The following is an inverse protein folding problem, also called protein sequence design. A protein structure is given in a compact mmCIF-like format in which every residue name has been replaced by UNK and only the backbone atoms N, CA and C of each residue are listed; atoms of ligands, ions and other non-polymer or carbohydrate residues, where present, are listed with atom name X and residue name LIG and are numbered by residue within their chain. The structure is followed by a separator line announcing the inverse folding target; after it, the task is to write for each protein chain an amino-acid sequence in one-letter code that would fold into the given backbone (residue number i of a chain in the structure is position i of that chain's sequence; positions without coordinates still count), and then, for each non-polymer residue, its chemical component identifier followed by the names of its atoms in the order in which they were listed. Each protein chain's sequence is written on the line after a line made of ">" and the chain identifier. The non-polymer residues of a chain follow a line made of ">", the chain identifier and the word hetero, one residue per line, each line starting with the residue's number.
data_IF_196507716550
#
_entry.id   IF_196507716550
#
_cell.length_a   1.000
_cell.length_b   1.000
_cell.length_c   1.000
_cell.angle_alpha   90.00
_cell.angle_beta   90.00
_cell.angle_gamma   90.00
#
_symmetry.space_group_name_H-M   'P 1'
#
loop_
_entity.id
_entity.type
_entity.pdbx_description
1 polymer ?
#
# COMPACT_ATOMS: atom_id res chain seq x y z
N UNK A 1 -31.85 -6.98 4.79
CA UNK A 1 -31.16 -5.91 5.38
C UNK A 1 -29.87 -5.12 5.07
N UNK A 2 -29.37 -3.84 4.82
CA UNK A 2 -28.09 -3.58 4.87
C UNK A 2 -27.33 -3.68 5.72
N UNK A 3 -26.08 -3.89 5.74
CA UNK A 3 -25.40 -4.37 7.70
C UNK A 3 -23.54 -3.85 6.67
N UNK A 4 -23.27 -3.48 8.10
CA UNK A 4 -21.50 -3.29 7.65
C UNK A 4 -21.12 -2.17 7.44
N UNK A 5 -20.39 -1.67 7.26
CA UNK A 5 -19.50 -0.34 6.62
C UNK A 5 -20.07 0.41 6.20
N UNK A 6 -21.08 -0.27 5.24
CA UNK A 6 -21.82 1.25 4.62
C UNK A 6 -23.07 1.83 5.79
N UNK A 7 -23.17 1.00 6.32
CA UNK A 7 -24.12 1.50 7.29
C UNK A 7 -23.56 2.59 8.30
N UNK A 8 -22.48 1.95 8.97
CA UNK A 8 -21.72 3.19 9.82
C UNK A 8 -21.42 4.19 9.06
N UNK A 9 -20.72 4.18 8.05
CA UNK A 9 -20.09 5.80 7.38
C UNK A 9 -21.36 6.45 6.78
N UNK A 10 -22.61 6.01 6.83
CA UNK A 10 -23.80 6.89 6.38
C UNK A 10 -23.84 7.37 7.77
N UNK A 11 -23.84 6.73 8.89
CA UNK A 11 -24.42 7.44 10.41
C UNK A 11 -23.38 7.91 10.55
N UNK A 12 -21.88 8.14 9.86
CA UNK A 12 -20.82 8.68 10.22
C UNK A 12 -20.56 10.11 9.66
N UNK A 13 -21.75 9.93 8.12
CA UNK A 13 -22.01 11.39 7.74
C UNK A 13 -20.64 11.56 6.39
N UNK A 14 -20.69 9.78 6.44
CA UNK A 14 -19.82 9.31 5.41
C UNK A 14 -20.27 8.82 3.92
N UNK A 15 -20.04 8.92 2.94
CA UNK A 15 -20.71 8.41 1.69
C UNK A 15 -20.16 6.75 1.49
N UNK A 16 -20.99 6.20 1.68
CA UNK A 16 -20.93 4.63 1.43
C UNK A 16 -21.41 4.40 -0.15
N UNK A 17 -19.85 3.67 -0.55
CA UNK A 17 -19.55 3.25 -1.98
C UNK A 17 -20.44 1.84 -2.08
N UNK A 18 -19.76 0.88 -0.99
CA UNK A 18 -20.22 -0.73 -1.26
C UNK A 18 -21.20 -0.96 -0.25
N UNK A 19 -22.17 -1.50 -0.82
CA UNK A 19 -23.57 -2.19 0.37
C UNK A 19 -23.94 -3.20 0.42
N UNK A 20 -23.08 -3.60 1.42
CA UNK A 20 -23.39 -5.10 1.94
C UNK A 20 -24.88 -5.48 2.07
N UNK A 21 -25.42 -6.85 1.61
CA UNK A 21 -27.07 -6.76 2.28
C UNK A 21 -26.70 -8.39 2.31
N UNK A 22 -27.86 -8.44 3.50
CA UNK A 22 -27.61 -9.67 4.28
C UNK A 22 -28.94 -10.31 4.84
N UNK A 23 -29.62 -11.35 4.14
CA UNK A 23 -30.83 -11.95 4.17
C UNK A 23 -31.08 -13.62 4.96
N UNK A 24 -32.19 -13.90 5.15
CA UNK A 24 -32.24 -15.81 5.46
C UNK A 24 -32.48 -16.04 4.23
N UNK A 25 -32.51 -15.72 3.15
CA UNK A 25 -32.59 -16.70 2.08
C UNK A 25 -31.29 -17.26 1.74
N UNK A 26 -31.27 -18.42 1.08
CA UNK A 26 -30.14 -19.44 1.11
C UNK A 26 -29.44 -18.82 -0.26
N UNK A 27 -28.10 -19.37 -0.58
CA UNK A 27 -27.82 -18.99 -2.31
C UNK A 27 -28.75 -19.31 -3.58
N UNK A 28 -29.37 -20.45 -3.42
CA UNK A 28 -30.12 -21.12 -4.59
C UNK A 28 -31.30 -20.34 -4.61
N UNK A 29 -32.06 -19.83 -2.92
CA UNK A 29 -33.05 -19.02 -3.97
C UNK A 29 -32.81 -18.03 -4.19
N UNK A 30 -31.71 -17.25 -3.96
CA UNK A 30 -31.49 -15.99 -4.51
C UNK A 30 -30.75 -15.94 -5.55
N UNK A 31 -30.34 -17.17 -6.47
CA UNK A 31 -30.23 -17.83 -7.56
C UNK A 31 -31.43 -17.50 -8.36
N UNK A 32 -32.52 -18.17 -7.79
CA UNK A 32 -34.19 -18.47 -7.95
C UNK A 32 -34.69 -16.86 -8.51
N UNK A 33 -34.53 -16.19 -7.34
CA UNK A 33 -35.05 -14.95 -7.71
C UNK A 33 -34.52 -13.99 -8.28
N UNK A 34 -33.66 -13.77 -8.90
CA UNK A 34 -32.71 -13.13 -9.28
C UNK A 34 -32.22 -13.82 -10.35
N UNK A 35 -32.54 -13.47 -12.16
CA UNK A 35 -32.49 -13.35 -13.48
C UNK A 35 -30.83 -12.75 -13.87
N UNK A 36 -29.85 -12.38 -12.97
CA UNK A 36 -28.28 -11.62 -12.81
C UNK A 36 -27.55 -11.63 -11.64
N UNK A 37 -27.02 -13.05 -11.11
CA UNK A 37 -26.20 -13.54 -10.62
C UNK A 37 -24.73 -13.80 -10.51
N UNK A 38 -24.17 -13.69 -9.62
CA UNK A 38 -22.33 -13.96 -10.21
C UNK A 38 -22.05 -14.84 -8.69
N UNK A 39 -21.56 -16.16 -8.90
CA UNK A 39 -21.07 -16.75 -7.86
C UNK A 39 -19.76 -16.34 -7.49
N UNK A 40 -20.23 -16.04 -6.06
CA UNK A 40 -18.73 -14.95 -5.68
C UNK A 40 -17.84 -15.65 -4.25
N UNK A 41 -19.16 -16.49 -3.70
CA UNK A 41 -18.73 -17.24 -2.56
C UNK A 41 -19.48 -18.10 -2.26
N UNK A 42 -20.65 -19.14 -2.66
CA UNK A 42 -21.48 -19.54 -2.74
C UNK A 42 -21.62 -20.91 -1.60
N UNK A 43 -20.20 -21.29 -0.92
CA UNK A 43 -19.88 -21.64 0.05
C UNK A 43 -19.67 -21.52 1.18
N UNK A 44 -19.56 -19.47 1.24
CA UNK A 44 -19.77 -19.02 2.13
C UNK A 44 -21.37 -18.82 2.48
N UNK A 45 -22.02 -18.87 1.20
CA UNK A 45 -23.14 -18.07 1.35
C UNK A 45 -23.16 -16.77 0.85
N UNK A 46 -22.03 -16.26 0.32
CA UNK A 46 -22.50 -14.76 -0.83
C UNK A 46 -22.49 -14.93 -2.18
N UNK A 47 -23.96 -14.79 -3.15
CA UNK A 47 -23.82 -14.26 -4.27
C UNK A 47 -23.98 -13.09 -4.68
N UNK A 48 -23.33 -12.78 -5.34
CA UNK A 48 -23.61 -11.13 -6.15
C UNK A 48 -24.68 -11.26 -6.83
N UNK A 49 -25.92 -9.95 -6.51
CA UNK A 49 -27.04 -9.85 -7.69
C UNK A 49 -26.61 -8.89 -8.37
N UNK A 50 -26.27 -8.59 -9.44
CA UNK A 50 -26.23 -7.80 -10.89
C UNK A 50 -27.72 -6.79 -10.91
N UNK A 51 -27.44 -5.36 -10.59
CA UNK A 51 -28.89 -4.32 -10.70
C UNK A 51 -29.06 -3.99 -12.20
N UNK A 52 -30.22 -3.59 -12.82
CA UNK A 52 -30.34 -3.13 -14.18
C UNK A 52 -29.24 -2.18 -14.92
N UNK A 53 -29.16 -1.20 -13.73
CA UNK A 53 -27.89 -0.16 -14.29
C UNK A 53 -26.19 -0.89 -13.93
N UNK A 54 -26.43 -2.37 -13.74
CA UNK A 54 -24.75 -3.00 -13.72
C UNK A 54 -24.15 -2.63 -12.49
N UNK A 55 -24.94 -2.17 -11.61
CA UNK A 55 -24.30 -2.60 -10.32
C UNK A 55 -24.28 -3.48 -9.67
N UNK A 56 -23.04 -4.09 -8.92
CA UNK A 56 -23.01 -4.92 -8.45
C UNK A 56 -23.18 -5.44 -6.99
N UNK A 57 -24.14 -5.82 -6.42
CA UNK A 57 -24.61 -6.17 -5.11
C UNK A 57 -23.87 -7.34 -4.17
N UNK A 58 -22.87 -7.37 -3.15
CA UNK A 58 -23.28 -8.61 -2.69
C UNK A 58 -24.18 -9.04 -1.63
N UNK A 59 -25.07 -9.91 -1.92
CA UNK A 59 -26.04 -10.48 -1.08
C UNK A 59 -26.07 -12.00 -0.33
N UNK A 60 -25.14 -11.66 1.27
CA UNK A 60 -24.63 -12.72 2.27
C UNK A 60 -26.00 -13.16 3.06
N UNK A 61 -26.18 -14.48 2.81
CA UNK A 61 -27.07 -15.06 3.60
C UNK A 61 -26.60 -15.16 5.36
N UNK A 62 -27.78 -15.22 5.71
CA UNK A 62 -27.26 -15.03 7.58
C UNK A 62 -26.25 -15.98 7.78
N UNK A 63 -25.25 -15.61 8.85
CA UNK A 63 -23.77 -16.98 9.00
C UNK A 63 -24.01 -16.87 10.80
N UNK A 64 -23.43 -18.04 10.93
CA UNK A 64 -23.21 -18.32 12.10
C UNK A 64 -21.48 -18.70 12.25
N UNK A 65 -20.86 -18.68 13.17
CA UNK A 65 -19.18 -19.19 13.17
C UNK A 65 -19.05 -20.38 13.95
N UNK A 66 -19.26 -21.78 13.48
CA UNK A 66 -19.40 -22.73 14.76
C UNK A 66 -17.96 -23.31 14.94
N UNK A 67 -16.83 -23.03 14.23
CA UNK A 67 -15.48 -23.49 14.41
C UNK A 67 -14.46 -22.20 13.78
N UNK A 68 -13.81 -21.70 14.48
CA UNK A 68 -12.54 -20.56 14.32
C UNK A 68 -11.66 -21.02 14.28
N UNK A 69 -10.53 -21.71 13.18
CA UNK A 69 -9.05 -21.83 13.32
C UNK A 69 -8.28 -20.66 12.73
N UNK A 70 -8.93 -19.17 13.00
CA UNK A 70 -8.13 -18.36 12.11
C UNK A 70 -8.26 -17.87 10.66
N UNK A 71 -7.96 -19.31 9.78
CA UNK A 71 -8.16 -19.03 8.40
C UNK A 71 -9.75 -19.36 7.73
N UNK A 72 -10.34 -20.61 8.49
CA UNK A 72 -11.42 -21.29 7.96
C UNK A 72 -12.21 -21.18 9.21
N UNK A 73 -13.37 -20.17 9.02
CA UNK A 73 -14.71 -20.22 9.45
C UNK A 73 -15.66 -21.48 9.31
N UNK A 74 -15.43 -22.49 9.73
CA UNK A 74 -16.89 -23.28 9.31
C UNK A 74 -18.07 -22.42 9.37
N UNK A 75 -18.66 -21.86 8.66
CA UNK A 75 -19.90 -21.29 8.44
C UNK A 75 -20.94 -21.88 8.66
N UNK A 76 -22.01 -21.80 9.46
CA UNK A 76 -23.03 -22.41 9.03
C UNK A 76 -24.25 -21.17 8.83
N UNK A 77 -25.43 -21.60 8.33
CA UNK A 77 -26.62 -20.76 8.44
C UNK A 77 -27.04 -20.34 9.20
N UNK A 78 -27.36 -19.09 9.64
CA UNK A 78 -28.26 -18.70 10.54
C UNK A 78 -29.70 -18.18 10.40
N UNK A 79 -30.46 -18.27 11.50
CA UNK A 79 -31.77 -18.58 11.05
C UNK A 79 -32.03 -16.72 11.02
N UNK A 80 -31.43 -15.71 12.21
CA UNK A 80 -31.46 -14.68 12.63
C UNK A 80 -30.95 -13.45 11.85
N UNK A 81 -30.54 -12.34 12.16
CA UNK A 81 -30.08 -11.43 11.41
C UNK A 81 -28.91 -10.77 13.00
N UNK A 82 -29.79 -10.93 14.13
CA UNK A 82 -28.97 -10.89 14.87
C UNK A 82 -27.81 -11.71 15.58
N UNK A 83 -27.99 -12.87 15.21
CA UNK A 83 -26.76 -14.07 14.79
C UNK A 83 -25.85 -13.92 13.80
N UNK A 84 -26.03 -13.02 12.85
CA UNK A 84 -24.92 -12.66 11.91
C UNK A 84 -24.46 -11.21 12.19
N UNK A 85 -25.19 -10.36 12.91
CA UNK A 85 -24.63 -9.73 13.50
C UNK A 85 -23.34 -9.71 14.89
N UNK A 86 -24.07 -11.21 15.41
CA UNK A 86 -22.77 -11.35 16.73
C UNK A 86 -21.16 -11.91 16.52
N UNK A 87 -21.29 -12.29 15.43
CA UNK A 87 -20.44 -12.88 14.77
C UNK A 87 -19.15 -11.85 13.96
N UNK A 88 -19.94 -10.59 13.89
CA UNK A 88 -18.73 -9.31 13.39
C UNK A 88 -18.20 -8.88 14.54
N UNK A 89 -16.76 -8.21 13.79
CA UNK A 89 -15.58 -7.88 14.87
C UNK A 89 -15.63 -6.91 15.80
N UNK A 90 -16.63 -5.60 15.10
CA UNK A 90 -16.53 -4.68 15.84
C UNK A 90 -18.46 -4.27 16.27
N UNK A 91 -18.22 -3.66 16.62
CA UNK A 91 -19.71 -2.62 17.27
C UNK A 91 -20.28 -1.72 16.72
N UNK A 92 -19.78 -1.16 16.32
CA UNK A 92 -19.76 -0.16 14.96
C UNK A 92 -19.99 -0.42 13.69
N UNK A 93 -19.52 -1.73 12.99
CA UNK A 93 -19.90 -2.86 12.53
C UNK A 93 -21.52 -3.52 12.07
N UNK A 94 -21.05 -4.02 13.71
CA UNK A 94 -22.78 -5.01 13.51
C UNK A 94 -24.00 -4.08 13.95
N UNK A 95 -24.65 -3.19 12.82
CA UNK A 95 -25.51 -2.51 12.84
C UNK A 95 -26.23 -2.82 11.17
N UNK A 96 -27.45 -2.74 11.58
CA UNK A 96 -28.51 -3.31 10.24
C UNK A 96 -29.28 -2.07 10.19
N UNK A 97 -29.10 -2.16 8.62
CA UNK A 97 -31.13 -0.88 8.53
C UNK A 97 -31.71 -2.05 7.44
N UNK A 98 -32.83 -1.84 7.95
CA UNK A 98 -33.86 -2.34 7.42
C UNK A 98 -34.60 -1.63 6.20
N UNK A 99 -34.44 -1.27 4.66
CA UNK A 99 -34.69 -0.59 3.89
C UNK A 99 -36.23 0.04 3.67
N UNK A 100 -36.91 -1.12 4.04
CA UNK A 100 -38.60 -1.21 3.52
C UNK A 100 -39.14 -0.64 4.60
N UNK A 101 -38.89 -1.32 6.05
CA UNK A 101 -39.78 -0.95 7.33
C UNK A 101 -38.81 0.41 7.64
N UNK A 102 -37.86 0.80 7.24
CA UNK A 102 -36.78 2.21 7.45
C UNK A 102 -36.84 1.84 9.20
N UNK A 103 -36.31 0.73 9.65
CA UNK A 103 -35.68 0.81 11.20
C UNK A 103 -34.02 0.14 10.69
N UNK A 104 -33.58 0.62 11.88
CA UNK A 104 -32.23 0.81 12.60
C UNK A 104 -31.81 -0.59 13.59
N UNK A 105 -31.31 -1.60 13.45
CA UNK A 105 -31.69 -3.04 14.47
C UNK A 105 -29.88 -2.29 14.87
N UNK A 106 -29.65 -2.02 16.39
CA UNK A 106 -28.49 -2.43 17.03
C UNK A 106 -28.42 -3.12 18.15
N UNK A 107 -28.28 -4.24 18.45
CA UNK A 107 -28.24 -5.35 19.63
C UNK A 107 -27.03 -5.33 20.37
N UNK A 108 -25.92 -4.83 19.49
CA UNK A 108 -24.58 -4.61 20.74
C UNK A 108 -24.71 -3.06 20.50
N UNK A 109 -25.05 -1.93 20.80
CA UNK A 109 -24.70 -0.16 21.25
C UNK A 109 -23.51 -0.24 20.44
N UNK A 110 -23.53 -0.19 19.06
CA UNK A 110 -22.44 0.39 17.99
C UNK A 110 -22.80 1.84 17.69
N UNK A 111 -23.93 1.98 17.78
CA UNK A 111 -24.66 3.31 17.73
C UNK A 111 -23.96 4.29 18.88
N UNK A 112 -24.17 4.18 19.85
CA UNK A 112 -23.68 4.37 21.20
C UNK A 112 -21.80 4.82 21.47
N UNK A 113 -21.14 3.74 20.90
CA UNK A 113 -19.54 3.29 20.78
C UNK A 113 -19.52 4.38 19.43
N UNK A 114 -20.42 5.09 17.92
CA UNK A 114 -19.86 5.14 17.52
C UNK A 114 -20.04 6.78 17.69
N UNK A 115 -20.55 7.26 18.54
CA UNK A 115 -20.98 8.61 18.42
C UNK A 115 -20.14 9.01 19.82
N UNK A 116 -19.82 7.92 20.95
CA UNK A 116 -18.48 8.20 22.17
C UNK A 116 -17.24 8.48 20.93
N UNK A 117 -16.93 7.57 19.92
CA UNK A 117 -15.96 7.67 19.24
C UNK A 117 -14.78 6.57 19.48
N UNK A 118 -15.54 5.41 20.04
CA UNK A 118 -14.96 4.42 20.37
C UNK A 118 -15.27 2.87 20.14
N UNK A 119 -14.05 2.70 19.66
CA UNK A 119 -13.88 1.04 18.89
C UNK A 119 -13.50 0.12 19.85
N UNK A 120 -15.26 -0.84 20.24
CA UNK A 120 -15.03 -2.27 20.63
C UNK A 120 -15.34 -3.17 19.91
N UNK A 121 -14.75 -4.36 20.57
CA UNK A 121 -15.62 -5.57 19.91
C UNK A 121 -16.97 -5.96 20.40
N UNK A 122 -17.13 -6.84 19.34
CA UNK A 122 -18.80 -7.51 19.62
C UNK A 122 -18.47 -8.58 20.80
N UNK A 123 -18.75 -8.30 21.96
CA UNK A 123 -18.86 -9.86 22.69
C UNK A 123 -17.76 -9.48 23.61
N UNK A 124 -16.96 -10.67 23.73
CA UNK A 124 -15.76 -10.84 24.79
C UNK A 124 -14.28 -10.74 23.98
N UNK A 125 -13.55 -9.54 24.24
CA UNK A 125 -12.23 -9.13 23.22
C UNK A 125 -11.25 -9.99 22.97
N UNK A 126 -10.94 -11.15 24.14
CA UNK A 126 -10.11 -12.08 24.46
C UNK A 126 -10.64 -12.99 23.40
N UNK A 127 -11.85 -13.23 23.61
CA UNK A 127 -11.93 -14.69 22.81
C UNK A 127 -12.32 -14.48 20.71
N UNK A 128 -12.85 -13.15 20.74
CA UNK A 128 -13.07 -12.49 19.25
C UNK A 128 -11.61 -12.50 19.00
N UNK A 129 -10.56 -12.26 19.09
CA UNK A 129 -9.24 -11.85 18.54
C UNK A 129 -8.79 -13.34 19.00
N UNK A 130 -9.30 -14.35 19.43
CA UNK A 130 -8.95 -15.75 19.25
C UNK A 130 -9.10 -16.66 18.27
N UNK A 131 -10.35 -15.66 18.03
CA UNK A 131 -11.32 -16.74 16.83
C UNK A 131 -10.45 -16.15 15.03
N UNK A 132 -9.69 -14.70 15.30
CA UNK A 132 -9.34 -14.38 14.19
C UNK A 132 -8.37 -13.52 14.63
N UNK A 133 -6.90 -13.26 14.57
CA UNK A 133 -6.11 -12.45 15.05
C UNK A 133 -5.85 -11.07 13.87
N UNK A 134 -5.90 -11.29 12.77
CA UNK A 134 -6.06 -10.60 11.60
C UNK A 134 -7.43 -9.10 12.34
N UNK A 135 -8.24 -9.70 13.18
CA UNK A 135 -9.24 -8.26 13.76
C UNK A 135 -8.22 -7.74 14.66
N UNK A 136 -6.94 -7.65 14.99
CA UNK A 136 -6.01 -6.96 15.51
C UNK A 136 -5.83 -6.18 14.46
N UNK A 137 -5.35 -6.31 13.76
CA UNK A 137 -4.99 -4.92 12.15
C UNK A 137 -5.89 -4.43 12.01
N UNK A 138 -7.06 -5.12 11.69
CA UNK A 138 -8.85 -4.36 11.35
C UNK A 138 -8.84 -3.36 12.26
N UNK A 139 -8.68 -3.73 14.09
CA UNK A 139 -9.06 -2.87 14.80
C UNK A 139 -8.02 -1.35 14.95
N UNK A 140 -6.34 -1.82 14.37
CA UNK A 140 -5.90 -0.62 14.33
C UNK A 140 -6.05 0.59 13.07
N UNK A 141 -6.81 -0.23 12.27
CA UNK A 141 -6.96 0.39 10.69
C UNK A 141 -7.94 0.73 11.00
N UNK A 142 -9.10 0.32 11.99
CA UNK A 142 -10.76 0.89 11.69
C UNK A 142 -10.74 2.02 13.02
N UNK A 143 -9.79 2.19 14.12
CA UNK A 143 -9.35 3.26 14.90
C UNK A 143 -8.89 4.62 13.94
N UNK A 144 -8.00 4.44 13.48
CA UNK A 144 -7.20 5.31 13.04
C UNK A 144 -7.80 5.83 11.92
N UNK A 145 -8.56 5.24 11.54
CA UNK A 145 -9.76 5.26 9.85
C UNK A 145 -10.59 6.56 10.31
N UNK A 146 -10.87 6.60 11.35
CA UNK A 146 -12.08 6.78 12.00
C UNK A 146 -12.05 7.79 13.46
N UNK A 147 -10.41 7.47 13.38
CA UNK A 147 -10.04 8.49 15.20
C UNK A 147 -10.41 8.02 16.13
N UNK A 148 -11.03 6.78 16.46
CA UNK A 148 -11.70 6.09 17.26
C UNK A 148 -10.28 5.55 18.27
N UNK A 149 -10.70 5.85 19.87
CA UNK A 149 -10.47 5.73 20.75
C UNK A 149 -10.86 3.79 20.77
N UNK A 150 -9.74 3.16 20.76
CA UNK A 150 -10.02 1.37 21.22
C UNK A 150 -10.39 1.50 23.13
N UNK A 151 -11.63 0.69 23.06
CA UNK A 151 -11.48 0.84 24.74
C UNK A 151 -10.62 -0.36 25.57
N UNK A 152 -10.63 0.28 26.97
CA UNK A 152 -10.20 -0.53 27.77
C UNK A 152 -9.64 -2.07 27.65
N UNK A 153 -10.59 -3.07 27.69
CA UNK A 153 -10.35 -3.86 27.50
C UNK A 153 -10.03 -4.46 26.31
N UNK A 154 -11.01 -4.13 25.02
CA UNK A 154 -10.36 -4.28 23.55
C UNK A 154 -8.61 -4.17 23.52
N UNK A 155 -8.61 -2.72 23.78
CA UNK A 155 -6.65 -2.58 23.99
C UNK A 155 -6.10 -3.54 24.64
N UNK A 156 -6.33 -3.82 25.78
CA UNK A 156 -5.55 -4.92 26.62
C UNK A 156 -5.98 -6.31 25.73
N UNK A 157 -6.59 -6.58 25.45
CA UNK A 157 -6.95 -7.94 24.95
C UNK A 157 -6.08 -8.28 23.64
N UNK A 158 -5.79 -6.56 22.66
CA UNK A 158 -5.04 -6.56 21.52
C UNK A 158 -3.71 -7.06 21.47
N UNK A 159 -3.47 -5.89 23.09
CA UNK A 159 -2.12 -5.96 22.80
C UNK A 159 -1.43 -7.16 23.41
N UNK A 160 -1.93 -8.23 24.17
CA UNK A 160 -2.35 -9.60 24.53
C UNK A 160 -1.76 -10.90 23.41
N UNK A 161 -2.58 -10.46 22.45
CA UNK A 161 -2.32 -10.72 20.87
C UNK A 161 -1.28 -10.76 19.84
N UNK A 162 -0.47 -9.97 20.12
CA UNK A 162 0.17 -9.26 18.67
C UNK A 162 1.36 -10.29 18.73
N UNK A 163 1.78 -11.37 19.48
CA UNK A 163 2.55 -12.28 18.91
C UNK A 163 2.21 -13.38 18.21
N UNK A 164 0.76 -13.58 18.31
CA UNK A 164 -0.05 -14.19 17.50
C UNK A 164 0.13 -14.12 16.14
N UNK A 165 -0.04 -12.85 15.49
CA UNK A 165 0.21 -12.08 14.23
C UNK A 165 1.53 -12.86 13.34
N UNK A 166 2.21 -13.39 14.12
CA UNK A 166 3.29 -14.31 13.04
C UNK A 166 2.61 -15.68 12.48
N UNK A 167 1.80 -15.95 13.08
CA UNK A 167 0.88 -16.84 12.18
C UNK A 167 0.03 -16.65 11.24
N UNK A 168 -0.54 -15.39 11.14
CA UNK A 168 -1.35 -14.96 10.32
C UNK A 168 -0.12 -15.00 8.63
N UNK A 169 -1.61 -15.17 7.68
CA UNK A 169 -0.77 -15.28 6.77
C UNK A 169 -0.18 -14.09 6.09
N UNK A 170 0.70 -13.87 5.55
CA UNK A 170 1.55 -12.81 5.20
C UNK A 170 0.57 -12.03 3.71
N UNK A 171 -0.09 -12.83 2.64
CA UNK A 171 -0.79 -11.76 2.13
C UNK A 171 -2.45 -10.96 2.64
N UNK A 172 -3.08 -11.75 3.64
CA UNK A 172 -3.77 -11.12 4.36
C UNK A 172 -3.41 -9.76 5.28
N UNK A 173 -1.89 -9.91 6.08
CA UNK A 173 -1.14 -8.67 6.46
C UNK A 173 -1.11 -7.70 5.48
N UNK A 174 -0.55 -8.10 4.43
CA UNK A 174 -0.22 -7.02 3.34
C UNK A 174 -2.03 -6.19 2.94
N UNK A 175 -2.60 -7.14 2.64
CA UNK A 175 -3.45 -6.41 2.21
C UNK A 175 -4.62 -5.22 3.03
N UNK A 176 -4.27 -5.60 4.76
CA UNK A 176 -4.74 -4.64 5.77
C UNK A 176 -4.12 -3.79 6.00
N UNK A 177 -2.69 -3.84 6.03
CA UNK A 177 -1.24 -2.67 5.30
C UNK A 177 -1.92 -1.64 4.42
N UNK A 178 -1.78 -1.89 3.08
CA UNK A 178 -2.17 -1.74 1.56
C UNK A 178 -3.73 -0.91 1.93
N UNK A 179 -4.61 -1.35 2.99
CA UNK A 179 -6.24 -0.78 2.61
C UNK A 179 -5.61 0.54 4.12
N UNK A 180 -4.62 0.39 5.03
CA UNK A 180 -4.83 1.74 5.47
C UNK A 180 -3.69 2.71 5.07
N UNK A 181 -2.76 2.46 3.89
CA UNK A 181 -2.13 3.08 2.89
C UNK A 181 -2.74 3.78 1.92
N UNK A 182 -4.08 2.91 1.59
CA UNK A 182 -4.56 3.82 0.34
C UNK A 182 -5.54 4.46 1.18
N UNK A 183 -6.52 3.91 2.12
CA UNK A 183 -8.02 4.73 2.74
C UNK A 183 -7.80 5.69 3.40
N UNK A 184 -6.72 6.18 3.99
CA UNK A 184 -6.58 6.42 5.23
C UNK A 184 -6.40 8.25 5.40
N UNK A 185 -6.83 9.17 5.50
CA UNK A 185 -6.39 10.47 5.10
C UNK A 185 -5.12 10.63 5.96
N UNK A 186 -4.87 10.07 6.96
CA UNK A 186 -3.82 9.93 8.16
C UNK A 186 -3.40 8.82 8.16
N UNK A 187 -2.48 7.76 7.19
CA UNK A 187 -2.11 6.39 7.88
C UNK A 187 -1.44 6.27 9.40
N UNK A 188 -0.54 7.75 9.65
CA UNK A 188 0.41 7.49 10.73
C UNK A 188 -0.50 6.90 11.80
N UNK A 189 -1.69 7.50 11.95
CA UNK A 189 -2.82 7.10 13.03
C UNK A 189 -2.49 5.50 13.48
N UNK A 190 -3.24 4.70 12.05
CA UNK A 190 -2.96 3.16 12.25
C UNK A 190 -1.42 2.74 12.19
N UNK A 191 -1.04 3.24 12.05
CA UNK A 191 0.92 2.91 12.02
C UNK A 191 1.13 3.30 13.52
N UNK A 192 1.15 4.21 14.20
CA UNK A 192 1.13 4.38 15.65
C UNK A 192 0.70 3.75 16.26
N UNK A 193 -0.67 3.29 16.19
CA UNK A 193 -1.22 2.11 16.80
C UNK A 193 -0.53 0.69 17.16
N UNK A 194 0.03 0.51 15.59
CA UNK A 194 0.79 -0.68 15.56
C UNK A 194 2.50 -0.75 16.45
N UNK A 195 2.63 0.25 16.42
CA UNK A 195 3.63 0.88 17.05
C UNK A 195 3.58 0.30 18.51
N UNK A 196 3.11 1.37 19.31
CA UNK A 196 2.21 0.90 20.72
C UNK A 196 1.92 -0.31 21.04
N UNK A 197 1.17 -0.51 20.24
CA UNK A 197 0.69 -2.31 20.63
C UNK A 197 2.12 -2.85 20.85
N UNK A 198 2.99 -3.39 19.84
CA UNK A 198 4.62 -4.25 19.49
C UNK A 198 3.95 -4.94 18.38
N UNK A 199 2.74 -4.63 17.62
CA UNK A 199 2.67 -5.40 16.60
C UNK A 199 3.88 -4.78 15.30
N UNK A 200 4.28 -3.72 15.44
CA UNK A 200 5.47 -3.33 14.39
C UNK A 200 6.19 -4.33 14.74
N UNK A 201 6.68 -4.64 15.63
CA UNK A 201 7.76 -5.44 15.93
C UNK A 201 7.76 -6.74 15.66
N UNK A 202 6.75 -7.04 15.78
CA UNK A 202 6.19 -9.00 15.31
C UNK A 202 6.13 -8.98 14.22
N UNK A 203 5.41 -8.02 13.04
CA UNK A 203 5.56 -8.06 11.48
C UNK A 203 6.70 -7.61 10.58
N UNK A 204 7.23 -6.00 11.39
CA UNK A 204 8.20 -5.40 10.90
C UNK A 204 9.77 -5.42 11.71
N UNK A 205 10.08 -6.04 11.77
CA UNK A 205 11.03 -5.87 13.09
C UNK A 205 11.96 -4.34 12.58
N UNK A 206 12.39 -4.83 11.13
CA UNK A 206 13.06 -3.60 10.54
C UNK A 206 12.66 -2.20 10.70
N UNK A 207 11.33 -2.21 10.90
CA UNK A 207 10.61 -0.71 10.74
C UNK A 207 10.74 -0.15 12.35
N UNK A 208 10.44 -1.37 13.55
CA UNK A 208 10.59 -1.32 14.57
C UNK A 208 12.34 -1.35 15.23
N UNK A 209 12.81 -1.50 14.81
CA UNK A 209 14.83 -1.22 14.67
C UNK A 209 14.92 0.33 14.67
N UNK A 210 14.36 1.02 13.48
CA UNK A 210 14.25 1.95 12.97
C UNK A 210 13.72 3.31 13.94
N UNK A 211 12.84 2.69 14.46
CA UNK A 211 12.10 3.34 15.46
C UNK A 211 12.37 3.77 16.77
N UNK A 212 13.45 2.54 17.30
CA UNK A 212 14.21 2.53 18.28
C UNK A 212 15.56 3.05 18.35
N UNK A 213 15.93 2.82 17.43
CA UNK A 213 17.36 2.93 17.55
C UNK A 213 17.93 4.47 17.26
N UNK A 214 17.08 5.75 17.44
CA UNK A 214 17.19 7.01 17.46
C UNK A 214 16.55 7.85 18.17
N UNK A 215 17.92 8.52 19.50
CA UNK A 215 17.29 9.04 20.62
C UNK A 215 18.13 10.08 20.32
N UNK A 216 19.13 10.55 19.31
CA UNK A 216 20.45 11.25 18.96
C UNK A 216 20.46 12.44 18.19
N UNK A 217 19.35 12.33 17.17
CA UNK A 217 19.20 13.17 16.52
C UNK A 217 18.11 14.12 16.40
N UNK A 218 18.17 15.22 16.32
CA UNK A 218 17.16 16.31 16.35
C UNK A 218 16.18 15.98 15.63
N UNK A 219 15.80 15.28 14.91
CA UNK A 219 14.77 14.52 13.76
C UNK A 219 14.67 13.20 14.41
N UNK A 220 13.41 12.84 15.08
CA UNK A 220 13.22 11.34 15.25
C UNK A 220 12.90 10.36 13.80
N UNK A 221 14.19 9.85 12.84
CA UNK A 221 13.01 9.02 11.95
C UNK A 221 11.87 7.97 11.83
N UNK A 222 11.63 7.70 12.85
CA UNK A 222 9.89 7.69 12.84
C UNK A 222 9.42 8.26 12.81
N UNK A 223 9.09 9.27 13.22
CA UNK A 223 7.84 10.50 13.61
C UNK A 223 8.30 11.27 11.98
N UNK A 224 9.80 11.64 11.53
CA UNK A 224 9.85 11.89 10.06
C UNK A 224 9.17 10.74 9.03
N UNK A 225 8.90 9.99 9.39
CA UNK A 225 8.94 9.00 7.94
C UNK A 225 6.88 8.68 8.23
N UNK A 226 6.39 8.79 9.64
CA UNK A 226 4.76 8.90 9.62
C UNK A 226 4.54 9.92 8.96
N UNK A 227 4.91 11.33 9.58
CA UNK A 227 4.56 12.34 8.97
C UNK A 227 4.65 13.03 7.48
N UNK A 228 5.78 12.21 6.93
CA UNK A 228 5.86 12.22 5.43
C UNK A 228 4.68 11.83 4.33
N UNK A 229 4.30 10.53 5.57
CA UNK A 229 3.20 9.56 4.96
C UNK A 229 1.64 10.01 4.75
N UNK A 230 2.15 11.46 5.34
CA UNK A 230 0.67 11.78 5.93
C UNK A 230 0.45 12.91 4.86
N UNK A 231 1.59 13.82 4.38
CA UNK A 231 1.59 14.77 3.20
C UNK A 231 0.97 13.73 1.79
N UNK A 232 1.11 13.25 1.63
CA UNK A 232 0.55 12.07 0.16
C UNK A 232 -0.74 11.50 0.44
N UNK A 233 -1.52 11.95 -0.79
CA UNK A 233 -2.84 11.51 -0.65
C UNK A 233 -3.39 10.30 -0.54
N UNK A 234 -4.45 9.82 -0.47
CA UNK A 234 -5.33 8.87 -0.16
C UNK A 234 -5.28 8.30 -1.88
N UNK A 235 -5.48 6.97 -2.14
CA UNK A 235 -5.26 6.47 -3.46
C UNK A 235 -4.47 5.68 -3.82
N UNK A 236 -2.87 6.50 -3.14
CA UNK A 236 -1.48 6.40 -3.32
C UNK A 236 -0.79 5.33 -2.97
N UNK A 237 -1.34 3.78 -2.58
CA UNK A 237 -0.98 2.66 -1.39
C UNK A 237 0.43 2.64 -1.46
N UNK A 238 0.81 2.44 -2.95
CA UNK A 238 2.21 1.90 -3.10
C UNK A 238 3.19 3.08 -3.20
N UNK A 239 3.11 4.33 -3.11
CA UNK A 239 3.57 5.83 -2.88
C UNK A 239 4.00 5.50 -1.21
N UNK A 240 2.83 5.70 -0.64
CA UNK A 240 2.61 5.42 0.93
C UNK A 240 4.05 4.66 1.37
N UNK A 241 3.37 3.34 0.78
CA UNK A 241 4.59 2.34 1.35
C UNK A 241 6.23 2.00 1.02
N UNK A 242 6.04 3.01 -0.28
CA UNK A 242 7.53 3.68 -0.33
C UNK A 242 8.08 4.40 0.47
N UNK A 243 7.10 5.38 0.44
CA UNK A 243 7.37 6.76 1.61
C UNK A 243 7.49 6.05 3.18
N UNK A 244 6.88 4.72 3.41
CA UNK A 244 7.17 4.14 4.86
C UNK A 244 8.39 3.26 5.06
N UNK A 245 9.23 3.13 3.70
CA UNK A 245 9.96 2.33 3.70
C UNK A 245 11.34 3.17 3.36
N UNK A 246 11.11 4.41 2.97
CA UNK A 246 12.54 4.88 2.24
C UNK A 246 14.13 4.78 3.68
N UNK A 247 13.55 4.99 4.78
CA UNK A 247 14.63 4.84 5.58
C UNK A 247 15.49 3.68 5.61
N UNK A 248 15.19 2.72 4.92
CA UNK A 248 15.85 1.37 5.31
C UNK A 248 16.50 1.26 3.80
N UNK A 249 17.61 0.28 4.98
CA UNK A 249 18.66 -0.31 3.13
C UNK A 249 17.52 -0.84 2.70
N UNK A 250 18.35 -1.42 1.08
CA UNK A 250 17.56 -1.65 0.15
C UNK A 250 17.38 -2.94 -0.06
N UNK A 251 17.93 -3.54 0.61
CA UNK A 251 17.99 -5.09 0.74
C UNK A 251 16.60 -5.67 1.82
N UNK A 252 16.69 -4.81 2.98
CA UNK A 252 15.44 -4.63 4.21
C UNK A 252 14.15 -4.61 3.50
N UNK A 253 13.98 -3.37 2.23
CA UNK A 253 12.94 -3.09 1.50
C UNK A 253 12.50 -4.40 0.99
N UNK A 254 13.35 -5.04 0.25
CA UNK A 254 13.00 -6.18 -0.64
C UNK A 254 12.70 -7.07 -0.29
N UNK A 255 13.27 -7.43 1.25
CA UNK A 255 13.27 -8.58 2.08
C UNK A 255 11.98 -8.71 2.71
N UNK A 256 11.25 -7.11 2.96
CA UNK A 256 9.70 -7.19 3.64
C UNK A 256 8.90 -7.32 2.10
N UNK A 257 9.00 -6.25 1.20
CA UNK A 257 8.18 -6.98 0.10
C UNK A 257 7.77 -8.21 -0.34
N UNK A 258 9.08 -8.92 -0.80
CA UNK A 258 8.94 -10.12 -0.83
C UNK A 258 8.41 -10.89 0.49
N UNK A 259 8.38 -10.96 1.73
CA UNK A 259 8.14 -11.55 2.81
C UNK A 259 6.31 -11.65 3.25
N UNK A 260 6.30 -9.71 2.44
CA UNK A 260 4.39 -9.95 2.22
C UNK A 260 4.14 -10.27 0.58
N UNK A 261 4.55 -10.88 0.18
CA UNK A 261 4.16 -11.69 -1.19
C UNK A 261 3.63 -10.76 -2.40
N UNK A 262 4.01 -9.74 -2.29
CA UNK A 262 4.24 -8.50 -3.38
C UNK A 262 4.53 -8.96 -4.55
N UNK A 263 4.01 -9.01 -5.48
CA UNK A 263 4.33 -9.20 -7.32
C UNK A 263 6.02 -8.67 -7.41
N UNK A 264 6.51 -9.31 -8.06
CA UNK A 264 7.83 -8.96 -8.96
C UNK A 264 7.76 -7.77 -9.14
N UNK A 265 7.12 -7.06 -10.04
CA UNK A 265 6.63 -5.32 -10.74
C UNK A 265 6.23 -4.69 -9.24
N UNK A 266 5.67 -5.02 -8.73
CA UNK A 266 4.94 -4.64 -6.94
C UNK A 266 7.04 -4.21 -6.37
N UNK A 267 7.45 -5.26 -6.46
CA UNK A 267 8.47 -5.06 -5.21
C UNK A 267 9.49 -4.24 -5.82
N UNK A 268 9.83 -4.37 -7.38
CA UNK A 268 10.77 -3.79 -8.12
C UNK A 268 10.64 -2.35 -7.83
N UNK A 269 9.11 -2.00 -8.31
CA UNK A 269 8.66 -0.70 -8.15
C UNK A 269 8.78 0.70 -7.28
N UNK A 270 8.15 -0.68 -6.00
CA UNK A 270 8.32 -0.16 -4.33
C UNK A 270 9.52 0.15 -3.86
N UNK A 271 10.57 -0.75 -3.91
CA UNK A 271 11.97 -0.79 -3.26
C UNK A 271 12.92 0.65 -4.22
N UNK A 272 12.50 0.44 -6.09
CA UNK A 272 13.11 1.36 -6.26
C UNK A 272 12.69 2.86 -5.94
N UNK A 273 11.21 3.39 -5.81
CA UNK A 273 10.80 4.22 -5.14
C UNK A 273 11.57 4.47 -3.53
N UNK A 274 11.50 3.73 -3.07
CA UNK A 274 11.91 3.90 -1.88
C UNK A 274 13.54 3.87 -1.39
N UNK A 275 13.84 3.42 -2.24
CA UNK A 275 15.48 3.72 -2.42
C UNK A 275 16.30 4.70 -3.48
N UNK A 276 14.90 5.09 -3.79
CA UNK A 276 15.85 6.34 -4.79
C UNK A 276 16.83 7.88 -4.35
N UNK A 277 17.43 8.12 -5.16
CA UNK A 277 18.15 9.05 -4.60
C UNK A 277 17.33 10.27 -4.50
N UNK A 278 17.44 11.31 -3.38
CA UNK A 278 17.40 13.28 -3.94
C UNK A 278 17.37 13.62 -4.71
N UNK A 279 16.18 14.02 -5.47
CA UNK A 279 16.57 14.82 -6.84
C UNK A 279 17.58 16.11 -6.91
N UNK A 280 18.68 15.97 -7.85
CA UNK A 280 19.73 17.18 -7.52
C UNK A 280 19.38 18.50 -7.30
N UNK A 281 19.64 18.99 -6.36
CA UNK A 281 19.81 20.88 -6.12
C UNK A 281 19.92 21.51 -7.31
N UNK A 282 19.57 22.62 -7.13
CA UNK A 282 19.23 23.89 -7.83
C UNK A 282 20.38 24.26 -8.59
N UNK A 283 21.33 23.76 -8.34
CA UNK A 283 23.26 24.37 -8.44
C UNK A 283 23.21 23.12 -9.54
N UNK A 284 23.28 21.87 -9.70
CA UNK A 284 23.03 21.01 -10.17
C UNK A 284 23.25 21.19 -11.66
N UNK A 285 24.32 20.91 -12.71
CA UNK A 285 24.33 20.87 -14.04
C UNK A 285 23.77 20.07 -14.77
N UNK A 286 23.17 20.24 -15.94
CA UNK A 286 22.57 19.54 -16.84
C UNK A 286 23.19 17.94 -17.01
N UNK A 287 24.25 17.60 -16.68
CA UNK A 287 24.94 16.16 -16.41
C UNK A 287 24.37 15.56 -15.60
N UNK A 288 24.25 16.39 -14.28
CA UNK A 288 24.24 15.43 -13.26
C UNK A 288 23.10 15.12 -12.92
N UNK A 289 21.63 16.33 -13.62
CA UNK A 289 20.59 15.52 -13.83
C UNK A 289 20.34 14.90 -14.63
N UNK A 290 21.02 14.58 -15.89
CA UNK A 290 20.53 13.52 -16.78
C UNK A 290 20.91 12.11 -16.19
N UNK A 291 22.41 12.24 -15.27
CA UNK A 291 22.81 10.88 -15.13
C UNK A 291 21.59 10.68 -13.54
N UNK A 292 21.06 11.06 -12.62
CA UNK A 292 20.30 11.07 -12.04
C UNK A 292 18.87 10.31 -12.45
N UNK A 293 18.45 10.73 -13.75
CA UNK A 293 17.08 10.94 -14.33
C UNK A 293 17.15 8.93 -14.78
N UNK A 294 18.75 8.53 -15.13
CA UNK A 294 19.30 7.51 -15.75
C UNK A 294 18.73 6.78 -14.61
N UNK A 295 19.69 6.93 -13.79
CA UNK A 295 19.97 5.99 -12.64
C UNK A 295 18.71 5.79 -11.81
N UNK A 296 17.77 6.53 -11.57
CA UNK A 296 16.27 6.81 -11.43
C UNK A 296 14.92 6.32 -12.12
N UNK A 297 15.68 5.74 -12.96
CA UNK A 297 14.35 5.19 -14.85
C UNK A 297 13.46 6.63 -14.64
N UNK A 298 13.77 6.96 -16.10
CA UNK A 298 12.89 8.66 -16.15
C UNK A 298 11.37 8.92 -16.26
N UNK A 299 10.84 7.75 -16.27
CA UNK A 299 9.20 7.46 -15.98
C UNK A 299 9.11 8.22 -15.02
N UNK A 300 9.66 7.69 -13.67
CA UNK A 300 9.64 7.88 -12.51
C UNK A 300 9.66 9.01 -12.05
N UNK A 301 10.42 10.18 -12.74
CA UNK A 301 10.60 11.67 -12.33
C UNK A 301 9.36 11.57 -10.94
N UNK A 302 7.81 11.73 -11.48
CA UNK A 302 6.97 12.67 -10.65
C UNK A 302 6.66 11.48 -9.74
N UNK A 303 6.82 10.32 -9.26
CA UNK A 303 6.86 9.57 -7.96
C UNK A 303 7.38 10.08 -7.19
N UNK A 304 9.08 10.29 -7.78
CA UNK A 304 10.26 10.20 -6.87
C UNK A 304 9.99 12.24 -6.37
N UNK A 305 10.03 12.72 -7.62
CA UNK A 305 9.12 14.25 -7.10
C UNK A 305 8.12 14.49 -5.89
N UNK A 306 6.68 13.32 -5.92
CA UNK A 306 5.91 13.87 -4.90
C UNK A 306 6.53 12.94 -3.82
N UNK A 307 7.32 11.92 -3.53
CA UNK A 307 7.70 11.38 -2.20
C UNK A 307 8.52 12.66 -1.34
N UNK A 308 9.65 13.31 -2.24
CA UNK A 308 10.63 14.26 -1.79
C UNK A 308 9.51 15.99 -1.53
N UNK A 309 8.46 16.01 -2.29
CA UNK A 309 7.70 16.81 -1.79
C UNK A 309 7.12 16.53 -0.39
N UNK A 310 6.95 15.67 -0.47
CA UNK A 310 5.79 15.25 0.91
C UNK A 310 6.71 15.62 1.67
N UNK A 311 8.25 14.46 1.94
CA UNK A 311 9.02 15.22 3.11
C UNK A 311 9.59 16.80 3.37
N UNK A 312 9.35 17.01 2.05
CA UNK A 312 9.87 18.56 2.03
C UNK A 312 8.40 19.35 2.94
N UNK A 313 7.42 18.60 2.34
CA UNK A 313 6.21 19.53 3.33
C UNK A 313 6.14 19.14 5.33
N UNK A 314 6.43 17.75 5.09
CA UNK A 314 6.58 17.35 6.56
C UNK A 314 7.75 17.71 7.51
N UNK A 315 8.60 18.20 6.86
CA UNK A 315 9.68 18.93 7.32
C UNK A 315 10.75 19.92 6.40
N UNK A 316 10.26 21.05 6.39
CA UNK A 316 10.79 22.13 5.76
C UNK A 316 12.31 22.57 5.96
N UNK A 317 13.01 22.33 7.71
CA UNK A 317 14.31 22.50 7.90
C UNK A 317 14.84 22.21 7.87
N UNK A 318 14.91 20.45 6.99
CA UNK A 318 15.05 19.30 6.97
C UNK A 318 16.49 19.46 5.63
N UNK A 319 15.73 19.41 4.32
CA UNK A 319 15.95 18.63 3.53
C UNK A 319 16.43 19.68 2.42
N UNK A 320 14.84 19.83 1.96
CA UNK A 320 14.81 20.84 0.68
C UNK A 320 13.38 21.52 1.15
N UNK A 321 13.38 22.96 0.82
CA UNK A 321 12.21 23.40 1.03
C UNK A 321 10.91 22.93 -0.28
N UNK A 322 9.95 23.04 0.20
CA UNK A 322 8.65 22.57 -0.87
C UNK A 322 9.25 23.00 -2.62
N UNK A 323 9.38 24.60 -2.83
CA UNK A 323 9.57 24.90 -3.62
C UNK A 323 10.89 24.96 -4.50
N UNK A 324 11.79 24.44 -4.03
CA UNK A 324 13.18 24.08 -4.28
C UNK A 324 12.93 22.58 -5.21
N UNK A 325 11.82 21.76 -4.32
CA UNK A 325 11.83 20.40 -4.95
C UNK A 325 10.97 20.73 -6.20
N UNK A 326 9.68 21.70 -6.37
CA UNK A 326 8.58 21.97 -7.36
C UNK A 326 9.94 22.55 -8.57
N UNK A 327 11.07 23.26 -8.23
CA UNK A 327 12.02 23.99 -9.50
C UNK A 327 13.04 23.05 -10.14
N UNK A 328 13.43 21.88 -9.06
CA UNK A 328 14.27 20.74 -9.53
C UNK A 328 13.07 19.91 -10.38
N UNK A 329 12.48 19.48 -9.71
CA UNK A 329 11.31 18.44 -10.73
C UNK A 329 11.09 19.28 -12.36
N UNK A 330 10.97 20.81 -12.20
CA UNK A 330 10.59 21.19 -13.17
C UNK A 330 11.67 20.97 -14.34
N UNK A 331 13.26 21.65 -13.85
CA UNK A 331 14.58 21.14 -15.38
C UNK A 331 14.76 19.68 -14.81
N UNK A 332 14.83 19.22 -14.03
CA UNK A 332 14.34 17.28 -14.71
C UNK A 332 13.57 17.32 -15.69
N UNK A 333 12.15 17.74 -15.46
CA UNK A 333 11.01 17.43 -16.47
C UNK A 333 11.35 18.10 -17.62
N UNK A 334 11.79 19.30 -17.90
CA UNK A 334 12.27 20.35 -19.19
C UNK A 334 13.81 19.25 -19.67
N UNK A 335 14.82 18.70 -19.32
CA UNK A 335 15.53 17.67 -19.38
C UNK A 335 14.68 16.44 -20.23
N UNK A 336 13.94 15.94 -19.33
CA UNK A 336 13.37 14.88 -20.20
C UNK A 336 12.50 15.27 -21.43
N UNK A 337 11.81 16.04 -21.39
CA UNK A 337 11.17 16.52 -22.59
C UNK A 337 11.91 16.68 -23.61
N UNK A 338 13.18 17.21 -23.67
CA UNK A 338 14.15 17.65 -24.96
C UNK A 338 14.03 16.19 -25.34
N UNK A 339 14.04 14.94 -25.17
CA UNK A 339 14.02 13.33 -25.65
C UNK A 339 15.81 13.42 -26.22
N UNK A 340 16.60 14.24 -24.89
CA UNK A 340 17.80 13.68 -24.53
C UNK A 340 17.89 11.99 -24.29
N UNK A 341 19.08 11.25 -25.02
CA UNK A 341 19.10 10.23 -24.43
C UNK A 341 19.50 9.67 -22.77
N UNK A 342 18.34 9.38 -22.28
CA UNK A 342 18.24 9.11 -20.53
C UNK A 342 18.29 7.21 -20.65
N UNK A 343 18.59 6.24 -21.60
CA UNK A 343 18.76 4.65 -21.06
C UNK A 343 18.81 4.24 -22.10
N UNK A 344 19.61 2.84 -21.86
CA UNK A 344 20.08 2.32 -23.01
C UNK A 344 19.11 1.87 -24.12
N UNK A 345 18.02 2.00 -24.01
CA UNK A 345 17.01 2.24 -25.29
C UNK A 345 17.01 2.90 -25.89
N UNK A 346 17.67 4.80 -25.47
CA UNK A 346 17.63 5.33 -26.50
C UNK A 346 18.77 5.62 -27.12
N UNK A 347 20.16 4.86 -27.15
CA UNK A 347 21.27 4.63 -27.48
C UNK A 347 21.28 4.59 -29.38
N UNK A 348 21.79 5.16 -30.06
CA UNK A 348 21.83 5.13 -31.88
C UNK A 348 22.20 4.37 -31.90
N UNK A 349 22.87 3.29 -31.38
CA UNK A 349 23.72 2.19 -31.52
C UNK A 349 23.18 0.64 -30.66
N UNK A 350 22.35 -0.33 -30.74
CA UNK A 350 22.07 -1.16 -30.39
C UNK A 350 23.06 -2.51 -30.43
N UNK A 351 22.29 -3.87 -29.35
CA UNK A 351 23.75 -4.95 -29.24
C UNK A 351 23.20 -5.32 -31.16
N UNK A 352 22.66 -5.32 -31.71
CA UNK A 352 23.19 -5.44 -33.16
C UNK A 352 24.40 -4.86 -34.19
N UNK A 353 24.63 -3.39 -33.92
CA UNK A 353 25.01 -2.68 -34.20
C UNK A 353 26.43 -3.01 -33.42
N UNK A 354 27.10 -3.32 -32.45
CA UNK A 354 28.15 -4.07 -31.88
C UNK A 354 28.43 -5.16 -32.29
N UNK A 355 27.46 -6.32 -32.74
CA UNK A 355 27.77 -7.85 -33.73
C UNK A 355 28.38 -6.99 -35.05
N UNK A 356 27.72 -6.17 -35.60
CA UNK A 356 27.97 -5.30 -37.25
C UNK A 356 30.17 -4.92 -37.12
N UNK A 357 30.14 -4.74 -35.87
CA UNK A 357 31.37 -3.99 -35.81
C UNK A 357 32.26 -5.25 -35.73
N UNK A 358 31.94 -6.75 -34.99
CA UNK A 358 33.01 -7.78 -35.29
C UNK A 358 32.72 -8.53 -33.78
N UNK A 359 32.20 -7.82 -32.68
CA UNK A 359 32.20 -8.14 -31.45
C UNK A 359 31.25 -9.39 -31.16
N UNK A 360 31.48 -10.15 -30.39
CA UNK A 360 30.74 -11.71 -30.17
C UNK A 360 29.72 -11.47 -29.47
N UNK A 361 28.57 -11.60 -29.38
CA UNK A 361 27.56 -11.83 -28.46
C UNK A 361 28.17 -12.13 -26.85
N UNK A 362 27.99 -11.48 -26.05
CA UNK A 362 28.49 -12.25 -24.52
C UNK A 362 27.90 -11.09 -23.38
N UNK A 363 28.33 -11.42 -21.93
CA UNK A 363 28.00 -10.72 -21.13
C UNK A 363 28.63 -9.27 -21.32
N UNK A 364 29.87 -8.97 -21.38
CA UNK A 364 30.22 -7.72 -22.13
C UNK A 364 29.27 -6.26 -22.35
N UNK A 365 28.11 -7.26 -23.20
CA UNK A 365 27.25 -6.31 -24.00
C UNK A 365 26.80 -5.13 -23.00
N UNK A 366 26.13 -5.74 -22.33
CA UNK A 366 25.46 -4.78 -20.94
C UNK A 366 26.24 -3.81 -20.25
N UNK A 367 27.53 -3.78 -19.95
CA UNK A 367 28.84 -3.47 -19.58
C UNK A 367 29.03 -2.00 -20.97
N UNK A 368 29.42 -2.52 -21.99
CA UNK A 368 29.60 -1.69 -23.33
C UNK A 368 28.26 -0.69 -23.43
N UNK A 369 27.26 -1.10 -23.74
CA UNK A 369 25.60 0.05 -23.86
C UNK A 369 26.03 0.61 -22.73
N UNK A 370 26.67 0.63 -21.21
CA UNK A 370 26.50 0.97 -20.15
C UNK A 370 27.72 2.73 -20.21
N UNK A 371 28.75 1.79 -20.71
CA UNK A 371 29.83 2.62 -21.16
C UNK A 371 29.35 3.83 -22.06
N UNK A 372 28.86 3.64 -23.00
CA UNK A 372 28.10 4.31 -23.93
C UNK A 372 27.12 5.30 -23.50
N UNK A 373 25.85 4.49 -22.76
CA UNK A 373 25.59 5.69 -21.85
C UNK A 373 25.77 6.71 -21.19
N UNK A 374 26.96 6.06 -20.11
CA UNK A 374 27.79 7.02 -19.53
C UNK A 374 28.26 8.26 -20.55
N UNK A 375 28.92 7.76 -21.62
CA UNK A 375 29.16 8.69 -21.92
C UNK A 375 28.69 10.03 -23.22
N UNK A 376 27.57 9.54 -23.48
CA UNK A 376 26.47 10.34 -24.01
C UNK A 376 25.40 10.95 -22.72
N UNK A 377 25.50 10.64 -21.87
CA UNK A 377 25.14 11.51 -20.14
C UNK A 377 25.76 12.63 -20.49
N UNK A 378 26.99 12.55 -20.01
CA UNK A 378 27.76 13.81 -20.30
C UNK A 378 27.82 14.76 -21.55
N UNK A 379 27.58 14.50 -22.49
CA UNK A 379 26.94 15.31 -23.88
C UNK A 379 26.12 14.19 -24.78
N UNK A 380 24.95 14.30 -24.83
CA UNK A 380 23.69 13.89 -25.55
C UNK A 380 24.05 14.19 -27.01
N UNK A 381 25.02 15.33 -27.54
CA UNK A 381 24.96 15.11 -29.03
C UNK A 381 25.89 14.11 -29.43
N UNK A 382 26.68 13.53 -28.36
CA UNK A 382 27.70 12.22 -29.04
C UNK A 382 26.54 10.85 -29.35
N UNK A 383 25.37 11.25 -28.79
CA UNK A 383 24.51 9.69 -29.57
C UNK A 383 24.08 9.84 -31.10
N UNK A 384 25.67 9.47 -31.86
CA UNK A 384 25.48 9.49 -33.23
C UNK A 384 26.23 8.10 -33.66
N UNK A 385 25.56 7.86 -34.33
CA UNK A 385 25.99 5.63 -35.03
C UNK A 385 27.51 6.33 -35.18
N UNK A 386 28.03 7.18 -35.74
CA UNK A 386 29.42 6.87 -36.06
C UNK A 386 29.79 6.91 -34.90
N UNK A 387 30.03 8.71 -33.82
CA UNK A 387 30.52 8.81 -32.66
C UNK A 387 30.67 7.68 -31.91
N UNK A 388 29.67 7.28 -31.62
CA UNK A 388 29.45 5.52 -30.28
C UNK A 388 30.46 4.53 -31.10
N UNK A 389 30.39 4.05 -32.61
CA UNK A 389 31.09 3.26 -33.23
C UNK A 389 32.54 3.61 -32.43
N UNK A 390 32.78 4.50 -32.93
CA UNK A 390 34.36 5.00 -32.90
C UNK A 390 34.78 5.28 -31.19
N UNK A 391 34.05 5.56 -30.67
CA UNK A 391 34.05 5.05 -28.78
C UNK A 391 34.34 3.60 -28.28
N UNK A 392 33.25 2.80 -29.20
CA UNK A 392 33.83 1.44 -29.02
C UNK A 392 34.87 0.75 -29.77
N UNK A 393 35.66 1.13 -30.38
CA UNK A 393 36.15 0.87 -31.33
C UNK A 393 38.06 1.30 -30.83
N UNK A 394 38.15 2.65 -29.88
CA UNK A 394 38.57 2.96 -29.18
C UNK A 394 39.06 2.26 -27.72
N UNK A 395 38.08 1.76 -27.25
CA UNK A 395 38.08 0.88 -26.17
C UNK A 395 37.88 -0.35 -26.33
N UNK A 396 38.28 -1.06 -27.28
CA UNK A 396 38.21 -2.40 -27.46
C UNK A 396 38.73 -3.28 -26.65
N UNK A 397 40.27 -3.37 -26.10
CA UNK A 397 40.76 -3.45 -25.69
C UNK A 397 40.57 -3.58 -23.95
N UNK A 398 40.03 -2.57 -23.15
CA UNK A 398 39.24 -2.40 -21.88
C UNK A 398 37.80 -3.55 -21.57
N UNK A 399 37.18 -3.89 -23.32
CA UNK A 399 36.03 -4.48 -22.72
C UNK A 399 36.64 -5.95 -23.07
N UNK A 400 37.47 -6.36 -23.16
CA UNK A 400 37.97 -8.05 -23.58
C UNK A 400 38.90 -8.81 -22.12
N UNK A 401 38.79 -7.64 -20.79
CA UNK A 401 39.40 -8.25 -19.78
C UNK A 401 37.92 -8.27 -18.40
#
# INVERSE_FOLDING_TARGET
>A
WAVGGAVRDILSGHYAGDWDLTTQARPRQIEQLFKRTVPIGIEHGTVGVLARDGTLFEVTTFRKDIETDGRHAVVTFADTIEEDLARRDFTINALAWHPIEQKLLDPFGGLKDLEAGVLKTVGVPEKRFAEDYLRILRAFRFAGRFDLRIDEASWKALCGGTEHLRGLSCERVRDELLKALDQHRIPSRTLSLYAKAGALGVLYPELDELRTADHSIALNRWEFTLASIDELPPGNAFLRLAQFLHLLDPKKVVGILVRLRFSNAQTDETSQQASASALPGLDANDEAIRRWLSSNSPERLNALARLELARARAHPSVIKTPSEVVDSWRRARLIRATGVPLSISDLAIGGNDLIRIGLRPGPNFSRILEDLLDFVLTDPTQNERGILRAHVEARLGAYEE
#
